data_IF_834180942509
#
_entry.id   IF_834180942509
#
_cell.length_a   1.000
_cell.length_b   1.000
_cell.length_c   1.000
_cell.angle_alpha   90.00
_cell.angle_beta   90.00
_cell.angle_gamma   90.00
#
_symmetry.space_group_name_H-M   'P 1'
#
loop_
_entity.id
_entity.type
_entity.pdbx_description
1 polymer ?
#
# COMPACT_ATOMS: atom_id res chain seq x y z
N UNK A 1 8.86 23.58 64.37
CA UNK A 1 8.63 22.23 64.52
C UNK A 1 7.15 22.34 63.49
N UNK A 2 7.90 21.81 62.19
CA UNK A 2 6.42 20.90 61.27
C UNK A 2 5.42 21.71 60.93
N UNK A 3 5.03 22.31 59.47
CA UNK A 3 5.50 21.35 58.30
C UNK A 3 5.44 22.23 57.37
N UNK A 4 5.95 22.14 56.27
CA UNK A 4 5.88 22.61 54.90
C UNK A 4 4.85 21.69 54.48
N UNK A 5 3.55 22.58 53.61
CA UNK A 5 3.09 21.58 52.30
C UNK A 5 2.49 22.39 51.37
N UNK A 6 3.27 22.50 50.67
CA UNK A 6 2.83 23.25 48.93
C UNK A 6 1.53 22.62 48.70
N UNK A 7 0.63 23.22 48.40
CA UNK A 7 -0.69 22.54 47.70
C UNK A 7 -0.51 22.78 46.28
N UNK A 8 -0.24 21.61 45.54
CA UNK A 8 -0.32 21.10 44.57
C UNK A 8 -0.72 21.92 43.47
N UNK A 9 -0.27 22.82 42.72
CA UNK A 9 -0.87 23.37 41.82
C UNK A 9 -1.23 21.99 40.20
N UNK A 10 -2.18 22.05 40.46
CA UNK A 10 -3.00 20.70 38.81
C UNK A 10 -2.92 21.63 38.24
N UNK A 11 -2.51 22.11 37.02
CA UNK A 11 -2.21 22.28 35.42
C UNK A 11 -2.42 21.02 34.59
N UNK A 12 -3.83 21.49 34.29
CA UNK A 12 -4.89 20.22 33.52
C UNK A 12 -4.42 20.71 32.10
N UNK A 13 -3.30 20.78 31.25
CA UNK A 13 -2.64 20.89 30.16
C UNK A 13 -3.67 19.56 29.14
N UNK A 14 -4.88 19.57 29.15
CA UNK A 14 -5.23 18.63 27.96
C UNK A 14 -5.01 18.71 26.37
N UNK A 15 -4.11 18.55 26.27
CA UNK A 15 -3.86 18.16 24.22
C UNK A 15 -4.03 16.92 24.16
N UNK A 16 -5.83 16.94 23.77
CA UNK A 16 -6.05 15.93 23.16
C UNK A 16 -5.48 15.80 21.31
N UNK A 17 -4.08 15.26 21.75
CA UNK A 17 -3.49 14.69 20.70
C UNK A 17 -3.85 13.57 19.90
N UNK A 18 -4.01 13.33 18.78
CA UNK A 18 -3.64 12.25 17.58
C UNK A 18 -4.67 10.80 17.73
N UNK A 19 -5.52 10.99 17.26
CA UNK A 19 -5.87 9.27 16.96
C UNK A 19 -5.91 9.61 14.92
N UNK A 20 -4.37 9.96 14.69
CA UNK A 20 -3.98 9.21 13.20
C UNK A 20 -4.28 7.93 13.36
N UNK A 21 -5.46 7.55 12.89
CA UNK A 21 -6.07 6.39 12.41
C UNK A 21 -5.50 6.16 11.17
N UNK A 22 -4.15 4.77 10.87
CA UNK A 22 -4.01 4.20 10.14
C UNK A 22 -2.63 3.96 9.59
N UNK A 23 -1.79 3.20 10.85
CA UNK A 23 -0.31 2.77 10.46
C UNK A 23 -0.32 1.52 10.14
N UNK A 24 -0.62 1.58 8.52
CA UNK A 24 -1.21 0.28 7.82
C UNK A 24 0.28 0.27 6.42
N UNK A 25 0.77 -0.04 5.73
CA UNK A 25 2.06 -0.29 4.72
C UNK A 25 1.32 0.67 3.75
N UNK A 26 1.92 1.80 2.63
CA UNK A 26 1.42 2.46 1.57
C UNK A 26 1.11 1.52 0.46
N UNK A 27 0.89 2.04 -0.54
CA UNK A 27 1.24 1.17 -1.66
C UNK A 27 2.06 0.87 -2.00
N UNK A 28 2.87 1.65 -1.97
CA UNK A 28 4.69 2.25 -2.85
C UNK A 28 5.23 1.01 -1.87
N UNK A 29 5.29 0.66 -0.67
CA UNK A 29 5.75 -0.28 0.57
C UNK A 29 4.92 -1.23 -0.45
N UNK A 30 3.97 -1.78 -0.18
CA UNK A 30 3.34 -3.04 -0.65
C UNK A 30 3.73 -3.28 -1.91
N UNK A 31 4.04 -2.70 -2.73
CA UNK A 31 4.30 -2.70 -4.18
C UNK A 31 6.09 -3.30 -4.31
N UNK A 32 6.84 -2.55 -3.16
CA UNK A 32 8.12 -2.47 -3.41
C UNK A 32 8.35 -4.24 -2.58
N UNK A 33 7.85 -5.04 -1.86
CA UNK A 33 7.69 -5.82 -0.95
C UNK A 33 7.62 -7.13 -1.60
N UNK A 34 6.53 -6.95 -2.71
CA UNK A 34 5.72 -7.89 -3.14
C UNK A 34 5.37 -8.18 -4.97
N UNK A 35 5.96 -7.08 -5.39
CA UNK A 35 6.00 -6.69 -7.15
C UNK A 35 6.98 -6.10 -7.63
N UNK A 36 8.10 -5.59 -7.41
CA UNK A 36 8.83 -5.21 -7.54
C UNK A 36 9.96 -6.13 -7.98
N UNK A 37 10.25 -6.95 -7.58
CA UNK A 37 10.89 -8.29 -7.49
C UNK A 37 11.25 -9.14 -8.92
N UNK A 38 9.87 -8.92 -9.65
CA UNK A 38 9.11 -9.01 -10.83
C UNK A 38 9.23 -7.68 -11.79
N UNK A 39 8.53 -6.72 -11.12
CA UNK A 39 8.10 -5.37 -11.62
C UNK A 39 9.25 -4.10 -11.94
N UNK A 40 10.67 -4.01 -11.67
CA UNK A 40 11.62 -3.14 -11.10
C UNK A 40 11.19 -1.84 -12.58
N UNK A 41 10.80 -1.11 -11.84
CA UNK A 41 10.77 0.34 -12.47
C UNK A 41 9.07 0.07 -13.11
N UNK A 42 8.13 -0.56 -13.13
CA UNK A 42 7.17 -0.93 -14.01
C UNK A 42 7.91 -1.59 -15.18
N UNK A 43 8.92 -2.06 -15.21
CA UNK A 43 9.01 -3.29 -16.48
C UNK A 43 8.77 -4.78 -16.11
N UNK A 44 9.20 -5.87 -16.90
CA UNK A 44 8.87 -7.29 -16.10
C UNK A 44 10.10 -7.70 -16.82
N UNK A 45 10.66 -8.42 -15.58
CA UNK A 45 11.50 -9.97 -15.78
C UNK A 45 11.41 -10.81 -16.14
N UNK A 46 10.23 -11.21 -15.78
CA UNK A 46 9.89 -12.21 -16.24
C UNK A 46 8.95 -12.93 -17.50
N UNK A 47 8.57 -11.50 -18.12
CA UNK A 47 7.99 -11.57 -19.46
C UNK A 47 8.17 -9.88 -19.75
N UNK A 48 9.54 -9.28 -20.60
CA UNK A 48 10.00 -8.57 -20.92
C UNK A 48 8.62 -7.18 -21.47
N UNK A 49 7.69 -8.09 -22.79
CA UNK A 49 6.81 -7.72 -23.52
C UNK A 49 5.34 -7.36 -22.17
N UNK A 50 5.63 -7.89 -21.20
CA UNK A 50 4.30 -7.70 -20.47
C UNK A 50 4.40 -6.73 -18.85
N UNK A 51 5.09 -5.24 -19.24
CA UNK A 51 4.91 -4.31 -18.24
C UNK A 51 3.94 -3.99 -17.97
N UNK A 52 4.46 -2.53 -16.68
CA UNK A 52 3.17 -2.13 -16.06
C UNK A 52 2.85 -0.87 -16.76
N UNK A 53 3.48 -0.22 -17.89
CA UNK A 53 3.08 0.44 -18.62
C UNK A 53 2.04 1.12 -18.72
N UNK A 54 0.89 1.88 -18.95
CA UNK A 54 -0.41 2.21 -19.09
C UNK A 54 -0.92 1.65 -20.28
N UNK A 55 -0.29 1.93 -21.51
CA UNK A 55 -0.69 1.59 -22.78
C UNK A 55 -0.71 -0.11 -22.92
N UNK A 56 0.57 -0.90 -22.18
CA UNK A 56 0.20 -2.07 -22.19
C UNK A 56 -0.59 -2.83 -20.93
N UNK A 57 -0.55 -2.56 -20.08
CA UNK A 57 -1.93 -2.55 -18.95
C UNK A 57 -3.22 -3.01 -19.50
N UNK A 58 -3.48 -1.26 -20.49
CA UNK A 58 -4.93 -1.21 -20.48
C UNK A 58 -5.53 -1.89 -21.75
N UNK A 59 -4.24 -2.42 -22.59
CA UNK A 59 -4.39 -3.46 -23.73
C UNK A 59 -5.00 -4.93 -23.37
N UNK A 60 -4.73 -5.01 -21.73
CA UNK A 60 -4.72 -6.16 -21.32
C UNK A 60 -6.42 -6.02 -20.34
N UNK A 61 -7.21 -4.91 -20.90
CA UNK A 61 -8.24 -4.52 -20.04
C UNK A 61 -8.01 -4.06 -17.97
N UNK A 62 -6.67 -4.12 -18.07
CA UNK A 62 -6.77 -3.54 -16.83
C UNK A 62 -6.27 -2.12 -16.29
N UNK A 63 -7.44 -1.29 -16.42
CA UNK A 63 -7.31 -0.26 -16.92
C UNK A 63 -7.17 1.15 -15.33
N UNK A 64 -8.11 0.44 -14.50
CA UNK A 64 -8.41 1.04 -13.02
C UNK A 64 -7.60 0.42 -11.64
N UNK A 65 -7.96 1.02 -10.74
CA UNK A 65 -6.88 0.75 -9.47
C UNK A 65 -7.72 -1.16 -9.25
N UNK A 66 -9.05 -0.81 -9.12
CA UNK A 66 -9.66 -2.26 -9.07
C UNK A 66 -9.49 -3.13 -9.84
N UNK A 67 -9.34 -3.23 -11.32
CA UNK A 67 -8.95 -3.97 -12.27
C UNK A 67 -7.19 -4.63 -12.12
N UNK A 68 -6.05 -3.49 -11.44
CA UNK A 68 -5.22 -4.19 -10.34
C UNK A 68 -5.47 -4.70 -9.54
N UNK A 69 -6.16 -4.92 -8.43
CA UNK A 69 -6.60 -5.01 -7.21
C UNK A 69 -7.11 -7.20 -8.05
N UNK A 70 -8.22 -6.73 -8.66
CA UNK A 70 -8.71 -8.46 -8.87
C UNK A 70 -7.51 -9.27 -9.52
N UNK A 71 -6.48 -8.21 -10.75
CA UNK A 71 -5.52 -9.27 -11.22
C UNK A 71 -4.83 -9.77 -10.66
N UNK A 72 -4.13 -9.03 -9.63
CA UNK A 72 -3.28 -10.19 -8.42
C UNK A 72 -3.66 -11.26 -8.36
N UNK A 73 -5.50 -11.46 -8.12
CA UNK A 73 -5.92 -12.70 -7.74
C UNK A 73 -5.56 -14.12 -7.91
N UNK A 74 -5.77 -14.12 -9.67
CA UNK A 74 -5.47 -14.60 -10.76
C UNK A 74 -4.97 -14.36 -11.94
N UNK A 75 -3.79 -13.99 -11.66
CA UNK A 75 -2.82 -13.42 -12.62
C UNK A 75 -2.44 -14.65 -13.99
N UNK A 76 -1.74 -13.83 -14.72
CA UNK A 76 -1.53 -14.94 -16.20
C UNK A 76 -0.05 -15.64 -15.48
N UNK A 77 0.31 -16.76 -16.43
CA UNK A 77 1.67 -17.26 -16.41
C UNK A 77 2.59 -16.77 -15.92
N UNK A 78 3.23 -17.34 -14.90
CA UNK A 78 4.97 -16.90 -14.41
C UNK A 78 4.39 -15.53 -13.37
N UNK A 79 3.37 -14.96 -13.63
CA UNK A 79 2.88 -14.24 -11.63
C UNK A 79 2.51 -15.35 -10.90
N UNK A 80 2.80 -15.11 -9.65
CA UNK A 80 1.89 -15.90 -8.61
C UNK A 80 0.95 -15.74 -8.25
N UNK A 81 -0.36 -16.02 -7.91
CA UNK A 81 -1.37 -15.38 -7.41
C UNK A 81 -1.10 -15.14 -5.73
N UNK A 82 -1.76 -13.57 -5.90
CA UNK A 82 -1.96 -13.23 -4.71
C UNK A 82 -3.52 -13.63 -3.84
N UNK A 83 -2.99 -14.59 -2.82
CA UNK A 83 -4.25 -14.35 -2.29
C UNK A 83 -4.84 -13.30 -0.95
N UNK A 84 -6.39 -13.40 -0.37
CA UNK A 84 -6.49 -12.38 0.56
C UNK A 84 -5.78 -12.67 1.79
N UNK A 85 -5.40 -13.38 2.14
CA UNK A 85 -4.53 -13.73 3.40
C UNK A 85 -3.24 -13.02 3.16
N UNK A 86 -3.02 -13.05 2.28
CA UNK A 86 -1.53 -12.28 1.87
C UNK A 86 -1.60 -11.27 1.66
N UNK A 87 -2.55 -10.50 0.85
CA UNK A 87 -2.45 -8.96 0.00
C UNK A 87 -4.02 -8.78 0.59
N UNK A 88 -4.38 -8.44 1.89
CA UNK A 88 -6.16 -7.93 1.88
C UNK A 88 -6.36 -7.10 1.02
N UNK A 89 -8.17 -7.42 1.00
CA UNK A 89 -8.55 -6.12 -0.22
C UNK A 89 -7.94 -4.43 -0.01
N UNK A 90 -7.92 -4.28 0.95
CA UNK A 90 -7.63 -2.90 1.24
C UNK A 90 -6.42 -2.36 0.85
N UNK A 91 -5.28 -3.51 0.71
CA UNK A 91 -4.01 -2.97 0.66
C UNK A 91 -3.67 -3.35 -1.02
N UNK A 92 -4.61 -4.78 -1.37
CA UNK A 92 -4.79 -4.74 -2.72
C UNK A 92 -4.86 -3.48 -3.51
N UNK A 93 -5.89 -2.65 -2.70
CA UNK A 93 -6.71 -1.13 -3.54
C UNK A 93 -5.09 -0.59 -3.34
N UNK A 94 -4.55 -0.43 -1.98
CA UNK A 94 -3.59 0.56 -2.31
C UNK A 94 -2.51 0.32 -3.22
N UNK A 95 -2.54 -1.22 -3.35
CA UNK A 95 -1.17 -1.94 -4.80
C UNK A 95 -1.70 -0.66 -5.95
N UNK A 96 -3.28 -1.08 -6.48
CA UNK A 96 -3.42 -0.70 -7.58
C UNK A 96 -3.27 0.87 -7.80
N UNK A 97 -3.82 1.47 -6.52
CA UNK A 97 -3.60 3.25 -6.69
C UNK A 97 -1.95 3.65 -7.17
N UNK A 98 -1.36 2.97 -6.40
CA UNK A 98 0.14 3.53 -7.03
C UNK A 98 0.61 2.61 -7.88
N UNK A 99 0.18 1.47 -8.51
CA UNK A 99 0.52 0.96 -9.90
C UNK A 99 0.04 2.11 -11.06
N UNK A 100 -1.57 2.75 -10.97
CA UNK A 100 -2.15 3.69 -11.81
C UNK A 100 -1.46 4.72 -12.12
N UNK A 101 -0.89 5.37 -11.03
CA UNK A 101 0.02 6.82 -10.54
C UNK A 101 1.24 6.72 -11.09
N UNK A 102 1.83 5.73 -10.54
CA UNK A 102 3.37 5.23 -10.54
C UNK A 102 3.64 5.03 -12.51
N UNK A 103 2.81 4.35 -12.88
CA UNK A 103 3.47 3.63 -14.64
C UNK A 103 2.29 4.52 -15.57
N UNK A 104 2.77 5.83 -15.70
CA UNK A 104 2.50 6.31 -16.87
C UNK A 104 1.79 5.26 -18.55
#
# INVERSE_FOLDING_TARGET
MRGLAPVAACMALALAAGCSGGSGAGGGELFATHCAGCHPQGGNTVHPEKTLARARREANGIRTVRDVAAYIRNPGPGMPAFGEAMIPPADALKIGEYVVASFP
#
